data_IF_633864895469
#
_entry.id   IF_633864895469
#
_cell.length_a   1.000
_cell.length_b   1.000
_cell.length_c   1.000
_cell.angle_alpha   90.00
_cell.angle_beta   90.00
_cell.angle_gamma   90.00
#
_symmetry.space_group_name_H-M   'P 1'
#
loop_
_entity.id
_entity.type
_entity.pdbx_description
1 polymer ?
#
# COMPACT_ATOMS: atom_id res chain seq x y z
N UNK A 1 12.57 -9.03 -7.51
CA UNK A 1 12.17 -9.28 -7.85
C UNK A 1 12.03 -7.64 -8.00
N UNK A 2 11.10 -6.75 -8.56
CA UNK A 2 10.62 -5.38 -8.84
C UNK A 2 10.23 -4.77 -10.08
N UNK A 3 9.44 -3.61 -9.98
CA UNK A 3 9.01 -2.83 -11.37
C UNK A 3 9.84 -2.41 -11.93
N UNK A 4 10.02 -2.41 -13.35
CA UNK A 4 10.62 -2.03 -14.56
C UNK A 4 9.71 -1.01 -15.42
N UNK A 5 8.52 -0.92 -14.91
CA UNK A 5 7.73 0.31 -15.98
C UNK A 5 6.22 0.09 -15.11
N UNK A 6 5.92 1.32 -15.28
CA UNK A 6 4.43 1.66 -15.30
C UNK A 6 3.66 2.44 -16.19
N UNK A 7 2.73 1.92 -16.69
CA UNK A 7 1.98 3.05 -18.08
C UNK A 7 0.46 2.73 -17.04
N UNK A 8 -0.02 4.03 -17.58
CA UNK A 8 -1.58 4.39 -17.00
C UNK A 8 -2.18 5.31 -17.82
N UNK A 9 -2.89 4.69 -18.81
CA UNK A 9 -3.20 5.80 -20.53
C UNK A 9 -3.98 6.71 -19.28
N UNK A 10 -5.58 6.17 -19.16
CA UNK A 10 -6.02 6.85 -18.46
C UNK A 10 -7.39 6.82 -17.20
N UNK A 11 -6.86 6.75 -16.22
CA UNK A 11 -7.26 6.84 -15.14
C UNK A 11 -7.55 7.93 -14.18
N UNK A 12 -8.87 8.55 -13.89
CA UNK A 12 -8.71 9.49 -12.82
C UNK A 12 -8.33 10.92 -13.20
N UNK A 13 -7.12 11.54 -12.53
CA UNK A 13 -6.32 12.36 -13.09
C UNK A 13 -5.03 11.90 -13.73
N UNK A 14 -4.60 10.34 -13.52
CA UNK A 14 -3.53 10.47 -14.19
C UNK A 14 -3.94 10.43 -15.60
N UNK A 15 -3.57 10.80 -16.93
CA UNK A 15 -3.49 10.77 -17.96
C UNK A 15 -2.22 10.65 -18.71
N UNK A 16 -2.13 9.53 -19.44
CA UNK A 16 -0.66 9.08 -20.42
C UNK A 16 0.66 9.00 -19.37
N UNK A 17 0.04 8.70 -18.31
CA UNK A 17 1.56 8.04 -17.40
C UNK A 17 2.25 7.08 -17.83
N UNK A 18 3.83 7.25 -18.22
CA UNK A 18 4.61 6.45 -18.32
C UNK A 18 5.97 6.41 -17.77
N UNK A 19 6.17 5.50 -16.41
CA UNK A 19 7.32 5.91 -15.65
C UNK A 19 7.98 4.53 -16.15
N UNK A 20 9.19 4.52 -16.20
CA UNK A 20 10.59 3.54 -16.48
C UNK A 20 11.50 4.01 -15.55
N UNK A 21 11.42 2.61 -14.56
CA UNK A 21 13.08 3.13 -13.55
C UNK A 21 13.82 1.86 -14.09
N UNK A 22 15.05 2.96 -13.94
CA UNK A 22 16.40 2.57 -14.77
C UNK A 22 16.72 1.23 -13.84
N UNK A 23 17.58 0.39 -14.66
CA UNK A 23 18.18 -1.23 -14.10
C UNK A 23 19.66 -0.59 -13.04
N UNK A 24 20.48 0.47 -13.40
CA UNK A 24 21.20 0.18 -12.85
C UNK A 24 21.46 1.26 -11.89
N UNK A 25 20.67 2.35 -11.20
CA UNK A 25 20.32 2.79 -9.85
C UNK A 25 20.92 1.89 -8.67
N UNK A 26 21.23 2.24 -8.08
CA UNK A 26 21.53 1.64 -6.45
C UNK A 26 22.21 2.68 -5.52
N UNK A 27 21.34 3.15 -4.70
CA UNK A 27 19.94 1.98 -4.15
C UNK A 27 18.72 2.61 -5.40
N UNK A 28 17.58 1.48 -5.29
CA UNK A 28 16.53 2.08 -5.97
C UNK A 28 15.39 2.74 -5.63
N UNK A 29 15.69 3.72 -5.09
CA UNK A 29 14.88 4.66 -4.63
C UNK A 29 14.82 5.88 -5.65
N UNK A 30 13.17 6.22 -5.79
CA UNK A 30 12.77 7.10 -6.98
C UNK A 30 12.10 7.54 -6.40
N UNK A 31 12.71 9.34 -6.03
CA UNK A 31 11.31 10.59 -5.79
C UNK A 31 10.42 10.72 -6.89
N UNK A 32 9.20 10.41 -6.72
CA UNK A 32 7.85 10.57 -7.55
C UNK A 32 7.44 12.46 -7.75
N UNK A 33 7.84 13.20 -8.74
CA UNK A 33 7.78 14.15 -8.38
C UNK A 33 6.46 14.66 -9.79
N UNK A 34 5.72 15.54 -9.30
CA UNK A 34 4.42 16.01 -10.29
C UNK A 34 3.85 17.29 -9.51
N UNK A 35 3.02 17.89 -10.36
CA UNK A 35 2.32 19.08 -10.08
C UNK A 35 1.28 18.90 -8.31
N UNK A 36 0.94 19.81 -7.68
CA UNK A 36 -0.24 19.86 -6.43
C UNK A 36 -1.35 19.01 -7.14
N UNK A 37 -1.77 18.39 -6.82
CA UNK A 37 -3.17 17.07 -7.67
C UNK A 37 -2.99 16.39 -8.45
N UNK A 38 -1.57 16.51 -9.04
CA UNK A 38 -1.04 15.67 -10.34
C UNK A 38 -1.52 13.84 -10.18
N UNK A 39 -2.08 13.53 -9.16
CA UNK A 39 -2.10 12.16 -9.12
C UNK A 39 -1.18 11.27 -8.59
N UNK A 40 -0.14 11.38 -7.40
CA UNK A 40 0.91 11.01 -7.12
C UNK A 40 0.13 10.01 -6.30
N UNK A 41 -0.49 10.01 -5.20
CA UNK A 41 -1.40 8.92 -4.21
C UNK A 41 -2.06 8.25 -5.41
N UNK A 42 -2.98 8.76 -6.16
CA UNK A 42 -3.56 7.58 -7.39
C UNK A 42 -3.11 6.63 -7.93
N UNK A 43 -1.70 6.76 -8.75
CA UNK A 43 -0.92 5.90 -8.66
C UNK A 43 -0.12 5.14 -8.10
N UNK A 44 0.36 5.50 -7.00
CA UNK A 44 0.70 4.71 -6.18
C UNK A 44 -0.47 3.47 -4.99
N UNK A 45 -1.64 3.80 -5.02
CA UNK A 45 -2.40 3.54 -4.63
C UNK A 45 -3.69 2.26 -5.58
N UNK A 46 -3.48 2.90 -7.23
CA UNK A 46 -3.92 1.94 -8.12
C UNK A 46 -2.76 0.70 -7.96
N UNK A 47 -1.74 1.22 -8.39
CA UNK A 47 -0.43 0.08 -8.71
C UNK A 47 -0.89 -0.96 -7.13
N UNK A 48 -0.50 -0.74 -6.42
CA UNK A 48 -0.45 -1.38 -4.97
C UNK A 48 -2.17 -2.45 -5.10
N UNK A 49 -2.80 -1.85 -5.34
CA UNK A 49 -4.13 -2.45 -5.42
C UNK A 49 -4.08 -3.74 -6.54
N UNK A 50 -3.45 -3.07 -7.71
CA UNK A 50 -3.50 -3.93 -9.00
C UNK A 50 -2.35 -5.58 -8.88
N UNK A 51 -1.81 -5.03 -7.94
CA UNK A 51 -0.69 -6.17 -7.52
C UNK A 51 -1.16 -6.75 -6.05
N UNK A 52 -2.20 -6.49 -5.98
CA UNK A 52 -2.61 -7.29 -4.76
C UNK A 52 -4.53 -8.14 -5.36
N UNK A 53 -4.29 -7.58 -6.85
CA UNK A 53 -6.06 -8.25 -6.87
C UNK A 53 -5.91 -9.87 -7.14
N UNK A 54 -5.07 -10.48 -7.55
CA UNK A 54 -4.76 -11.89 -7.88
C UNK A 54 -4.65 -12.88 -6.75
N UNK A 55 -5.36 -11.85 -5.54
CA UNK A 55 -6.13 -12.43 -4.29
C UNK A 55 -7.45 -12.07 -4.35
N UNK A 56 -8.18 -12.98 -4.27
CA UNK A 56 -9.85 -12.75 -3.57
C UNK A 56 -10.39 -12.00 -2.85
N UNK A 57 -9.53 -12.78 -1.96
CA UNK A 57 -9.98 -11.85 -0.40
C UNK A 57 -9.80 -10.29 -0.58
N UNK A 58 -8.56 -9.51 -1.83
CA UNK A 58 -8.54 -8.44 -1.66
C UNK A 58 -9.50 -7.45 -2.83
N UNK A 59 -10.43 -8.48 -3.29
CA UNK A 59 -11.24 -7.96 -4.27
C UNK A 59 -12.24 -6.95 -4.22
N UNK A 60 -12.35 -6.74 -2.97
CA UNK A 60 -13.69 -5.46 -2.82
C UNK A 60 -12.88 -4.40 -2.53
N UNK A 61 -11.07 -3.97 -2.16
CA UNK A 61 -10.21 -2.81 -2.75
C UNK A 61 -10.49 -2.70 -4.09
N UNK A 62 -10.33 -3.30 -4.76
CA UNK A 62 -10.44 -3.35 -5.97
C UNK A 62 -10.99 -2.61 -6.72
N UNK A 63 -12.91 -3.30 -6.24
CA UNK A 63 -14.22 -2.90 -6.50
C UNK A 63 -13.93 -1.72 -5.93
N UNK A 64 -13.95 -0.87 -4.94
CA UNK A 64 -13.95 0.71 -4.40
C UNK A 64 -12.75 1.45 -5.42
N UNK A 65 -11.77 0.69 -5.62
CA UNK A 65 -10.77 1.96 -6.62
C UNK A 65 -10.99 1.98 -8.29
N UNK A 66 -12.00 1.44 -8.69
CA UNK A 66 -12.53 0.94 -9.99
C UNK A 66 -14.08 1.61 -10.20
N UNK A 67 -14.66 1.59 -8.80
CA UNK A 67 -16.47 2.33 -9.13
C UNK A 67 -16.18 3.59 -9.90
N UNK A 68 -15.34 4.66 -10.35
CA UNK A 68 -15.37 5.53 -11.10
C UNK A 68 -14.94 5.15 -12.18
N UNK A 69 -14.15 3.74 -12.94
CA UNK A 69 -13.80 3.60 -14.39
C UNK A 69 -14.92 3.28 -15.17
N UNK A 70 -14.68 3.72 -16.18
CA UNK A 70 -15.91 3.23 -17.19
C UNK A 70 -15.29 3.31 -18.71
N UNK A 71 -15.53 2.05 -19.19
CA UNK A 71 -15.63 2.02 -20.40
C UNK A 71 -16.73 2.26 -21.33
N UNK A 72 -16.34 3.15 -22.18
CA UNK A 72 -17.61 4.06 -23.08
C UNK A 72 -18.42 2.47 -23.63
N UNK A 73 -19.61 2.97 -23.98
CA UNK A 73 -20.49 1.94 -24.96
C UNK A 73 -19.83 1.48 -26.28
N UNK A 74 -19.38 2.60 -26.72
CA UNK A 74 -18.89 2.41 -28.10
C UNK A 74 -17.39 1.87 -28.21
N UNK A 75 -16.76 1.44 -27.01
CA UNK A 75 -15.61 1.15 -26.50
C UNK A 75 -15.35 -0.41 -26.30
N UNK A 76 -15.04 -1.39 -26.76
CA UNK A 76 -14.61 -2.69 -26.55
C UNK A 76 -13.83 -3.02 -25.30
N UNK A 77 -13.05 -2.44 -25.45
CA UNK A 77 -12.07 -2.27 -23.81
C UNK A 77 -11.31 -1.37 -23.95
N UNK A 78 -10.31 -0.86 -22.49
CA UNK A 78 -9.64 0.11 -21.78
C UNK A 78 -8.94 -0.29 -21.22
N UNK A 79 -7.46 -0.35 -21.81
CA UNK A 79 -6.44 -0.41 -20.80
C UNK A 79 -6.31 0.33 -19.66
N UNK A 80 -6.61 -0.28 -17.99
CA UNK A 80 -6.59 0.50 -17.16
C UNK A 80 -5.08 0.52 -16.44
N UNK A 81 -3.73 -0.15 -17.02
CA UNK A 81 -2.69 0.29 -16.21
C UNK A 81 -1.52 -1.14 -17.21
N UNK A 82 -0.23 -1.18 -17.29
CA UNK A 82 0.51 -1.82 -17.48
C UNK A 82 1.57 -1.92 -16.60
N UNK A 83 1.99 -3.03 -16.51
CA UNK A 83 2.97 -3.08 -15.13
C UNK A 83 3.99 -3.88 -15.55
N UNK A 84 5.48 -3.41 -16.14
CA UNK A 84 6.42 -4.55 -16.13
C UNK A 84 7.18 -4.83 -15.08
N UNK A 85 7.38 -6.14 -14.75
CA UNK A 85 8.04 -6.40 -13.41
C UNK A 85 9.08 -7.58 -14.05
N UNK A 86 10.41 -7.03 -13.35
CA UNK A 86 11.52 -8.09 -13.24
C UNK A 86 11.58 -9.09 -12.29
N UNK A 87 11.08 -10.78 -12.91
CA UNK A 87 11.08 -11.87 -12.44
C UNK A 87 11.62 -12.92 -12.47
N UNK A 88 12.74 -13.49 -12.21
CA UNK A 88 13.57 -14.17 -12.38
C UNK A 88 14.93 -13.27 -13.23
N UNK A 89 14.85 -14.07 -14.36
CA UNK A 89 15.80 -13.37 -15.47
C UNK A 89 15.20 -12.72 -16.82
N UNK A 90 14.10 -12.53 -16.73
CA UNK A 90 12.71 -12.12 -17.41
C UNK A 90 12.26 -10.80 -16.94
N UNK A 91 11.45 -9.83 -17.83
CA UNK A 91 10.29 -9.28 -17.71
C UNK A 91 9.22 -9.59 -17.94
N UNK A 92 8.44 -9.81 -16.93
CA UNK A 92 6.59 -10.58 -16.93
C UNK A 92 6.02 -8.66 -17.21
N UNK A 93 5.22 -8.87 -18.32
CA UNK A 93 4.20 -7.86 -18.90
C UNK A 93 2.89 -8.25 -18.01
N UNK A 94 2.20 -7.44 -17.19
CA UNK A 94 0.93 -7.49 -16.65
C UNK A 94 0.29 -6.27 -17.20
N UNK A 95 -0.80 -6.45 -18.05
CA UNK A 95 -1.72 -5.81 -18.96
C UNK A 95 -2.75 -5.97 -18.52
N UNK A 96 -3.38 -5.20 -17.73
CA UNK A 96 -4.84 -5.24 -17.11
C UNK A 96 -6.33 -4.21 -17.34
N UNK A 97 -7.15 -4.77 -18.34
CA UNK A 97 -7.89 -4.26 -19.46
C UNK A 97 -9.39 -4.62 -18.85
N UNK A 98 -9.91 -3.24 -18.91
CA UNK A 98 -11.29 -3.57 -18.70
C UNK A 98 -12.15 -3.54 -19.76
N UNK A 99 -13.20 -4.74 -19.96
CA UNK A 99 -13.71 -5.05 -20.92
C UNK A 99 -15.56 -4.26 -20.67
N UNK A 100 -16.64 -3.66 -21.25
CA UNK A 100 -17.69 -3.48 -21.29
C UNK A 100 -18.89 -4.61 -20.48
N UNK A 101 -19.33 -4.78 -19.85
CA UNK A 101 -19.68 -6.23 -19.53
C UNK A 101 -20.69 -6.75 -20.52
N UNK A 102 -21.21 -6.04 -21.75
CA UNK A 102 -22.12 -6.65 -22.46
C UNK A 102 -21.11 -7.50 -23.57
N UNK A 103 -20.25 -6.69 -23.60
CA UNK A 103 -19.13 -7.25 -24.26
C UNK A 103 -17.98 -8.81 -23.90
N UNK A 104 -17.74 -8.12 -22.69
CA UNK A 104 -17.12 -9.35 -22.10
C UNK A 104 -18.06 -11.21 -21.76
N UNK A 105 -19.24 -10.74 -21.95
CA UNK A 105 -20.27 -11.59 -21.67
C UNK A 105 -20.64 -12.21 -23.24
N UNK A 106 -20.62 -11.43 -24.08
CA UNK A 106 -20.73 -12.19 -25.29
C UNK A 106 -19.71 -12.82 -25.90
N UNK A 107 -18.62 -12.21 -25.64
CA UNK A 107 -16.97 -12.97 -26.31
C UNK A 107 -16.36 -14.04 -25.27
N UNK A 108 -16.70 -13.77 -23.75
CA UNK A 108 -15.87 -14.91 -23.38
C UNK A 108 -16.70 -15.25 -22.23
N UNK A 109 -17.97 -15.02 -22.22
CA UNK A 109 -18.36 -16.06 -20.99
C UNK A 109 -19.06 -17.39 -21.87
N UNK A 110 -18.99 -18.30 -21.29
CA UNK A 110 -19.68 -19.88 -22.28
C UNK A 110 -20.84 -19.44 -22.15
N UNK A 111 -21.92 -19.17 -21.02
CA UNK A 111 -23.38 -18.95 -21.13
C UNK A 111 -23.33 -17.68 -20.44
N UNK A 112 -23.77 -16.62 -21.56
CA UNK A 112 -23.94 -15.50 -21.08
C UNK A 112 -25.27 -15.54 -19.76
N UNK A 113 -26.34 -16.63 -19.58
CA UNK A 113 -27.18 -16.55 -18.75
C UNK A 113 -26.97 -16.77 -17.52
N UNK A 114 -25.93 -17.38 -17.26
CA UNK A 114 -25.07 -18.05 -15.96
C UNK A 114 -24.12 -17.17 -15.13
N UNK A 115 -25.62 -16.71 -13.60
CA UNK A 115 -24.86 -16.14 -13.28
C UNK A 115 -23.55 -16.31 -11.84
N UNK A 116 -23.00 -17.22 -12.21
CA UNK A 116 -21.50 -18.38 -11.44
C UNK A 116 -20.41 -17.93 -12.10
N UNK A 117 -19.95 -17.77 -11.23
CA UNK A 117 -18.14 -17.18 -11.50
C UNK A 117 -17.11 -18.19 -12.61
N UNK A 118 -17.46 -19.36 -13.20
CA UNK A 118 -16.40 -20.13 -13.35
C UNK A 118 -16.32 -20.80 -15.17
N UNK A 119 -17.45 -20.45 -15.65
CA UNK A 119 -17.34 -20.53 -17.35
C UNK A 119 -16.74 -19.38 -18.40
N UNK A 120 -15.82 -19.10 -18.08
CA UNK A 120 -14.92 -18.20 -19.28
C UNK A 120 -14.74 -19.28 -20.47
N UNK A 121 -15.04 -18.86 -21.55
CA UNK A 121 -15.00 -19.41 -23.06
C UNK A 121 -13.74 -19.82 -23.35
N UNK A 122 -13.01 -21.03 -24.09
CA UNK A 122 -11.32 -21.23 -24.30
C UNK A 122 -11.12 -19.56 -25.12
N UNK A 123 -11.89 -18.88 -25.53
CA UNK A 123 -11.56 -17.60 -25.90
C UNK A 123 -10.70 -16.59 -25.08
N UNK A 124 -10.75 -16.78 -24.08
CA UNK A 124 -10.05 -16.29 -23.15
C UNK A 124 -8.38 -17.28 -23.11
N UNK A 125 -8.85 -18.76 -22.79
CA UNK A 125 -7.27 -19.25 -22.96
C UNK A 125 -6.35 -18.92 -24.09
N UNK A 126 -7.08 -18.57 -25.38
CA UNK A 126 -6.57 -18.08 -26.64
C UNK A 126 -6.07 -17.09 -26.74
N UNK A 127 -6.34 -15.78 -25.99
CA UNK A 127 -5.77 -14.60 -25.83
C UNK A 127 -4.63 -14.40 -24.40
N UNK A 128 -4.48 -15.66 -24.43
CA UNK A 128 -3.27 -15.61 -22.95
C UNK A 128 -4.43 -14.19 -21.68
N UNK A 129 -5.62 -14.52 -21.44
CA UNK A 129 -5.65 -13.70 -20.56
C UNK A 129 -6.80 -14.43 -19.37
N UNK A 130 -6.58 -13.88 -18.18
CA UNK A 130 -7.47 -14.39 -17.00
C UNK A 130 -8.67 -13.08 -16.82
N UNK A 131 -9.65 -13.57 -16.01
CA UNK A 131 -10.44 -12.52 -15.34
C UNK A 131 -9.93 -12.40 -14.24
N UNK A 132 -9.58 -11.40 -13.64
CA UNK A 132 -9.57 -11.07 -12.25
C UNK A 132 -11.12 -11.09 -11.13
N UNK A 133 -11.70 -10.01 -11.99
CA UNK A 133 -13.31 -9.63 -11.01
C UNK A 133 -14.40 -8.41 -12.46
N UNK A 134 -15.22 -9.20 -11.88
CA UNK A 134 -16.15 -7.78 -12.65
C UNK A 134 -16.41 -6.70 -11.82
N UNK A 135 -16.87 -5.96 -11.86
CA UNK A 135 -17.14 -4.25 -11.02
C UNK A 135 -18.53 -3.57 -11.45
N UNK A 136 -18.92 -2.71 -10.56
CA UNK A 136 -19.80 -1.74 -10.50
C UNK A 136 -19.73 -0.60 -10.46
N UNK A 137 -20.20 0.31 -11.33
CA UNK A 137 -20.07 1.78 -11.39
C UNK A 137 -21.22 2.55 -10.35
N UNK A 138 -21.16 3.41 -9.59
CA UNK A 138 -21.67 3.95 -8.32
C UNK A 138 -22.92 4.77 -9.55
N UNK A 139 -23.37 4.11 -10.39
CA UNK A 139 -24.58 4.71 -11.25
C UNK A 139 -25.64 4.31 -11.75
N UNK A 140 -25.25 2.77 -12.03
CA UNK A 140 -26.12 1.27 -12.22
C UNK A 140 -25.81 0.40 -10.84
N UNK A 141 -26.88 -0.60 -10.52
CA UNK A 141 -27.29 -1.46 -9.99
C UNK A 141 -27.24 -2.61 -10.69
N UNK A 142 -26.42 -2.50 -11.63
CA UNK A 142 -25.99 -3.28 -13.22
C UNK A 142 -24.45 -3.82 -13.22
N UNK A 143 -23.55 -4.85 -13.04
CA UNK A 143 -22.49 -4.86 -13.83
C UNK A 143 -21.83 -3.93 -14.71
N UNK A 144 -21.17 -3.16 -14.54
CA UNK A 144 -20.74 -2.26 -15.34
C UNK A 144 -19.29 -2.26 -16.21
N UNK A 145 -18.38 -3.49 -15.88
CA UNK A 145 -17.56 -4.06 -16.74
C UNK A 145 -16.78 -5.17 -15.79
N UNK A 146 -16.01 -6.17 -16.63
CA UNK A 146 -14.59 -6.87 -16.17
C UNK A 146 -13.42 -6.79 -16.39
N UNK A 147 -12.73 -6.69 -15.02
CA UNK A 147 -11.25 -6.38 -15.66
C UNK A 147 -10.65 -7.81 -15.67
N UNK A 148 -9.36 -7.64 -16.43
CA UNK A 148 -8.58 -8.89 -16.72
C UNK A 148 -7.88 -8.77 -16.51
N UNK A 149 -5.92 -9.87 -16.50
CA UNK A 149 -4.83 -9.70 -16.81
C UNK A 149 -4.73 -10.00 -17.96
N UNK A 150 -4.12 -9.68 -18.80
CA UNK A 150 -3.22 -10.41 -20.44
C UNK A 150 -1.43 -10.68 -19.66
N UNK A 151 -1.12 -11.41 -19.02
CA UNK A 151 0.21 -11.33 -18.60
C UNK A 151 1.11 -12.31 -20.34
N UNK A 152 2.39 -11.48 -20.17
CA UNK A 152 3.64 -11.92 -21.23
C UNK A 152 4.58 -12.25 -20.93
N UNK A 153 5.79 -13.08 -21.11
CA UNK A 153 6.94 -14.05 -20.68
C UNK A 153 6.25 -14.52 -19.24
N UNK A 154 4.82 -15.38 -19.45
CA UNK A 154 4.70 -15.94 -17.86
C UNK A 154 3.87 -17.19 -18.06
N UNK A 155 3.46 -18.30 -18.04
CA UNK A 155 2.92 -18.79 -18.22
C UNK A 155 1.41 -18.29 -17.78
N UNK A 156 0.44 -18.57 -17.83
CA UNK A 156 -1.11 -18.49 -17.33
C UNK A 156 -1.14 -19.06 -16.00
N UNK A 157 -0.86 -20.24 -15.88
CA UNK A 157 -0.98 -21.41 -14.96
C UNK A 157 -0.34 -20.55 -13.92
N UNK A 158 0.74 -19.95 -13.82
CA UNK A 158 1.69 -19.21 -13.25
C UNK A 158 1.39 -18.03 -12.23
N UNK A 159 0.19 -17.24 -12.87
CA UNK A 159 -0.07 -16.07 -12.49
C UNK A 159 -0.39 -15.41 -11.10
N UNK A 160 -1.23 -16.73 -10.67
CA UNK A 160 -1.34 -16.47 -9.51
C UNK A 160 -0.51 -16.67 -8.52
N UNK A 161 0.51 -17.71 -8.52
CA UNK A 161 1.66 -17.86 -7.56
C UNK A 161 2.34 -16.52 -7.51
N UNK A 162 2.76 -15.99 -8.68
CA UNK A 162 2.96 -14.77 -9.10
C UNK A 162 2.84 -13.83 -8.39
N UNK A 163 1.44 -13.13 -8.50
CA UNK A 163 0.86 -12.52 -7.66
C UNK A 163 0.58 -12.89 -6.07
N UNK A 164 0.72 -13.98 -5.73
CA UNK A 164 0.64 -14.49 -4.39
C UNK A 164 2.42 -13.70 -4.06
N UNK A 165 2.83 -13.89 -4.88
CA UNK A 165 4.70 -13.13 -4.49
C UNK A 165 4.30 -12.18 -4.34
N UNK A 166 3.63 -11.03 -5.48
CA UNK A 166 3.97 -9.74 -5.50
C UNK A 166 3.11 -8.93 -4.20
N UNK A 167 1.79 -9.53 -3.70
CA UNK A 167 1.42 -9.20 -2.49
C UNK A 167 2.06 -9.40 -1.45
N UNK A 168 3.14 -9.93 -1.21
CA UNK A 168 3.77 -10.15 -0.26
C UNK A 168 5.10 -9.31 0.02
N UNK A 169 5.46 -8.64 -1.25
CA UNK A 169 6.37 -7.65 -1.73
C UNK A 169 6.37 -6.42 -2.19
N UNK A 170 4.76 -5.79 -2.16
CA UNK A 170 4.66 -4.56 -2.33
C UNK A 170 4.23 -3.59 -0.76
N UNK A 171 4.57 -3.10 -0.58
CA UNK A 171 4.24 -1.66 0.17
C UNK A 171 3.97 -0.80 -0.37
N UNK A 172 2.81 -0.12 0.80
CA UNK A 172 2.17 1.37 0.53
C UNK A 172 1.88 1.69 1.78
N UNK A 173 3.10 2.98 1.90
CA UNK A 173 2.74 3.46 3.14
C UNK A 173 2.18 4.96 2.91
N UNK A 174 1.11 5.53 3.55
CA UNK A 174 0.66 6.84 3.88
C UNK A 174 0.56 7.51 4.61
N UNK A 175 0.44 8.92 4.90
CA UNK A 175 -0.42 9.10 5.97
C UNK A 175 -1.60 8.85 6.57
N UNK A 176 -2.29 8.70 8.11
CA UNK A 176 -3.33 8.35 8.40
C UNK A 176 -4.35 9.26 7.51
N UNK A 177 -4.46 10.29 7.72
CA UNK A 177 -5.26 10.96 6.68
C UNK A 177 -5.41 11.37 5.22
N UNK A 178 -4.64 10.97 5.06
CA UNK A 178 -4.79 10.55 3.13
C UNK A 178 -6.38 9.70 2.98
N UNK A 179 -6.77 10.12 2.13
CA UNK A 179 -7.71 9.60 2.02
C UNK A 179 -7.76 8.47 0.58
N UNK A 180 -8.12 6.75 1.17
CA UNK A 180 -7.81 5.68 0.65
C UNK A 180 -8.69 5.53 -0.14
N UNK A 181 -8.52 5.72 -1.63
CA UNK A 181 -9.86 5.27 -2.51
C UNK A 181 -9.82 4.04 -2.60
N UNK A 182 -9.52 3.51 -2.54
CA UNK A 182 -9.75 1.62 -2.32
C UNK A 182 -10.60 1.62 -1.28
N UNK A 183 -10.75 2.32 0.30
CA UNK A 183 -11.67 2.20 1.00
C UNK A 183 -13.20 2.31 0.57
N UNK A 184 -14.14 1.67 1.01
CA UNK A 184 -15.81 2.24 0.82
C UNK A 184 -15.98 3.74 0.65
N UNK A 185 -16.86 4.12 -0.45
CA UNK A 185 -17.43 5.39 -0.40
C UNK A 185 -17.79 5.87 0.56
N UNK A 186 -18.92 5.48 1.76
CA UNK A 186 -19.55 5.71 3.34
C UNK A 186 -17.99 5.58 4.28
N UNK A 187 -17.17 5.22 4.15
CA UNK A 187 -16.14 5.21 4.68
C UNK A 187 -15.28 6.39 4.66
N UNK A 188 -14.92 6.65 3.53
CA UNK A 188 -14.26 7.79 3.32
C UNK A 188 -14.91 8.80 3.33
N UNK A 189 -15.91 9.44 3.25
CA UNK A 189 -17.04 10.43 3.40
C UNK A 189 -16.69 10.78 5.27
N UNK A 190 -16.56 9.61 6.16
CA UNK A 190 -16.18 10.25 7.43
C UNK A 190 -15.14 10.86 8.32
N UNK A 191 -14.19 10.66 6.91
CA UNK A 191 -12.67 11.85 7.10
C UNK A 191 -13.42 13.54 7.40
N UNK A 192 -14.24 13.63 7.00
CA UNK A 192 -14.67 14.88 6.94
C UNK A 192 -16.63 14.98 7.23
N UNK A 193 -16.24 14.45 8.19
CA UNK A 193 -18.07 14.50 9.65
C UNK A 193 -17.25 14.08 10.84
N UNK A 194 -18.06 15.07 11.55
CA UNK A 194 -17.81 15.43 12.94
C UNK A 194 -17.67 13.83 13.60
N UNK A 195 -16.71 13.84 14.42
CA UNK A 195 -16.60 12.45 15.51
C UNK A 195 -18.49 12.59 16.45
N UNK A 196 -18.91 11.51 16.08
CA UNK A 196 -20.75 11.24 17.29
C UNK A 196 -19.45 11.66 18.73
N UNK A 197 -20.04 12.39 19.49
CA UNK A 197 -19.33 11.95 20.91
C UNK A 197 -19.99 10.58 21.24
N UNK A 198 -18.73 10.55 22.29
CA UNK A 198 -19.01 8.68 22.61
C UNK A 198 -20.21 8.74 23.51
N UNK A 199 -20.95 8.15 22.51
CA UNK A 199 -21.99 7.54 22.98
C UNK A 199 -21.34 6.06 23.93
N UNK A 200 -21.77 5.39 24.87
CA UNK A 200 -20.45 4.83 25.19
C UNK A 200 -20.90 3.14 24.97
N UNK A 201 -21.96 2.90 23.99
CA UNK A 201 -21.78 1.16 23.99
C UNK A 201 -22.75 1.40 22.41
N UNK A 202 -21.92 2.10 21.53
CA UNK A 202 -22.01 1.96 19.71
C UNK A 202 -20.45 2.10 19.64
N UNK A 203 -19.63 1.10 19.20
CA UNK A 203 -18.55 1.29 18.45
C UNK A 203 -18.53 2.28 17.65
N UNK A 204 -17.47 3.21 17.42
CA UNK A 204 -18.28 4.16 16.61
C UNK A 204 -17.21 4.57 15.23
N UNK A 205 -18.11 3.95 14.43
CA UNK A 205 -18.11 4.02 12.92
C UNK A 205 -17.87 5.41 12.75
N UNK A 206 -15.96 5.59 12.39
CA UNK A 206 -15.43 6.07 11.91
C UNK A 206 -14.13 6.09 11.06
N UNK A 207 -13.61 7.50 10.42
CA UNK A 207 -12.47 7.01 9.01
C UNK A 207 -11.58 5.57 9.30
N UNK A 208 -10.89 5.92 10.60
CA UNK A 208 -10.15 5.44 11.29
C UNK A 208 -10.36 3.91 11.40
N UNK A 209 -11.39 3.51 11.70
CA UNK A 209 -11.85 2.18 11.84
C UNK A 209 -11.95 0.96 10.59
N UNK A 210 -12.60 2.08 9.54
CA UNK A 210 -12.10 1.50 8.23
C UNK A 210 -10.44 1.44 7.39
N UNK A 211 -10.06 2.43 8.19
CA UNK A 211 -8.50 2.14 8.12
C UNK A 211 -8.16 1.21 8.93
N UNK A 212 -8.09 0.76 10.07
CA UNK A 212 -7.78 -0.53 11.34
C UNK A 212 -8.34 -1.71 10.27
N UNK A 213 -9.36 -1.89 9.35
CA UNK A 213 -9.61 -3.61 8.86
C UNK A 213 -8.89 -3.31 7.81
N UNK A 214 -9.13 -2.32 6.86
CA UNK A 214 -7.95 -2.15 5.85
C UNK A 214 -6.62 -2.54 6.06
N UNK A 215 -5.65 -2.18 6.96
CA UNK A 215 -4.42 -2.89 7.48
C UNK A 215 -4.43 -3.94 8.01
N UNK A 216 -5.49 -4.69 8.31
CA UNK A 216 -5.41 -6.05 8.68
C UNK A 216 -5.89 -7.09 7.70
N UNK A 217 -6.73 -6.42 6.84
CA UNK A 217 -6.69 -7.67 5.85
C UNK A 217 -5.80 -6.96 4.35
N UNK A 218 -4.96 -6.50 3.97
CA UNK A 218 -4.11 -5.56 3.34
C UNK A 218 -2.86 -5.79 3.83
N UNK A 219 -2.53 -6.55 3.51
CA UNK A 219 -0.82 -6.83 3.96
C UNK A 219 0.20 -5.81 2.47
N UNK A 220 1.27 -5.27 3.47
CA UNK A 220 1.92 -4.31 2.86
C UNK A 220 1.10 -2.98 2.55
N UNK A 221 -0.04 -2.78 3.69
CA UNK A 221 -0.78 -1.63 3.48
C UNK A 221 -0.29 -1.12 4.97
N UNK A 222 0.34 0.47 5.12
CA UNK A 222 0.40 0.77 6.07
C UNK A 222 0.33 2.02 5.89
N UNK A 223 0.01 2.51 7.38
CA UNK A 223 -0.18 4.14 7.87
C UNK A 223 0.67 4.70 8.98
N UNK A 224 1.14 6.25 8.78
CA UNK A 224 1.75 6.75 9.38
C UNK A 224 1.16 7.90 9.91
N UNK A 225 1.23 8.25 11.17
CA UNK A 225 1.40 9.63 11.62
C UNK A 225 2.38 10.47 10.99
N UNK A 226 2.17 11.89 11.67
CA UNK A 226 3.54 12.91 11.67
C UNK A 226 4.84 11.97 12.31
N UNK A 227 4.60 11.48 13.30
CA UNK A 227 5.78 10.16 13.95
C UNK A 227 5.04 9.00 14.68
N UNK A 228 5.71 8.14 14.15
CA UNK A 228 5.12 6.85 14.43
C UNK A 228 5.39 6.44 15.82
N UNK A 229 4.95 7.09 17.03
CA UNK A 229 5.44 6.95 18.18
C UNK A 229 5.02 5.93 18.72
N UNK A 230 4.03 5.35 18.33
CA UNK A 230 3.57 3.72 18.64
C UNK A 230 4.55 2.98 18.23
N UNK A 231 5.39 2.51 17.31
CA UNK A 231 6.18 1.56 16.58
C UNK A 231 7.35 2.37 17.27
N UNK A 232 7.63 3.36 17.32
CA UNK A 232 8.61 3.79 18.40
C UNK A 232 8.95 3.35 20.05
N UNK A 233 7.91 3.16 20.56
CA UNK A 233 7.82 2.69 21.95
C UNK A 233 7.65 1.18 21.71
N UNK A 234 7.03 0.77 20.87
CA UNK A 234 7.29 -0.75 20.72
C UNK A 234 8.45 -1.27 20.47
N UNK A 235 8.93 -0.37 19.75
CA UNK A 235 10.40 -1.22 19.09
C UNK A 235 11.52 -0.81 20.62
N UNK A 236 11.37 -0.35 21.17
CA UNK A 236 12.09 0.58 22.81
C UNK A 236 12.03 -1.04 24.03
N UNK A 237 10.43 -1.23 23.96
CA UNK A 237 9.89 -2.60 24.94
C UNK A 237 10.36 -3.97 23.57
N UNK A 238 9.96 -3.94 22.66
CA UNK A 238 11.02 -5.09 22.68
C UNK A 238 12.41 -5.23 22.60
N UNK A 239 13.13 -4.05 22.47
CA UNK A 239 14.47 -4.42 22.89
C UNK A 239 14.94 -4.37 24.16
N UNK A 240 13.85 -4.14 25.52
CA UNK A 240 13.81 -4.07 26.41
C UNK A 240 14.07 -5.33 27.47
N UNK A 241 12.77 -5.97 26.78
CA UNK A 241 12.22 -6.99 26.69
C UNK A 241 13.58 -8.70 26.65
N UNK A 242 13.99 -8.10 25.44
CA UNK A 242 15.72 -9.12 24.74
C UNK A 242 16.46 -8.84 25.61
N UNK A 243 16.96 -7.67 26.06
CA UNK A 243 17.71 -7.22 27.03
C UNK A 243 17.30 -8.16 29.00
N UNK A 244 16.53 -8.40 29.12
CA UNK A 244 16.13 -8.62 30.15
C UNK A 244 16.02 -10.05 30.19
N UNK A 245 15.30 -10.99 29.33
CA UNK A 245 15.31 -12.23 28.59
C UNK A 245 16.55 -12.52 28.66
N UNK A 246 17.79 -12.22 27.93
CA UNK A 246 19.45 -12.67 27.82
C UNK A 246 20.04 -12.48 29.64
N UNK A 247 19.90 -11.70 30.12
CA UNK A 247 20.17 -11.07 31.40
C UNK A 247 19.11 -12.32 32.48
N UNK A 248 18.33 -13.10 32.42
CA UNK A 248 17.68 -14.23 32.99
C UNK A 248 18.79 -15.42 32.00
N UNK A 249 18.70 -15.93 31.22
CA UNK A 249 20.10 -16.82 30.75
C UNK A 249 20.96 -16.91 31.24
N UNK A 250 21.56 -15.34 31.12
CA UNK A 250 23.10 -15.33 30.76
C UNK A 250 23.66 -14.88 31.99
N UNK A 251 22.47 -14.07 33.55
CA UNK A 251 23.41 -13.72 34.18
C UNK A 251 23.75 -12.21 33.64
N UNK A 252 24.01 -11.70 32.52
CA UNK A 252 24.38 -10.42 31.96
C UNK A 252 22.98 -9.57 31.17
N UNK A 253 23.16 -8.46 31.36
CA UNK A 253 22.09 -7.38 30.89
C UNK A 253 22.38 -7.54 29.52
N UNK A 254 21.04 -7.92 28.04
CA UNK A 254 21.71 -7.56 26.71
C UNK A 254 21.94 -6.10 26.66
N UNK A 255 22.41 -5.47 25.29
CA UNK A 255 22.54 -4.10 24.84
C UNK A 255 21.72 -3.95 23.73
N UNK A 256 20.42 -4.55 23.38
CA UNK A 256 19.65 -4.33 22.00
C UNK A 256 19.10 -3.39 22.29
N UNK A 257 18.98 -2.49 23.74
CA UNK A 257 17.82 -1.42 24.16
C UNK A 257 19.00 -0.14 23.26
N UNK A 258 20.63 0.00 23.88
CA UNK A 258 21.52 0.92 23.76
C UNK A 258 21.97 0.48 22.40
N UNK A 259 21.99 -0.47 21.68
CA UNK A 259 22.55 -0.11 19.85
C UNK A 259 21.35 0.07 18.97
N UNK A 260 19.60 -0.29 19.68
CA UNK A 260 18.57 0.56 18.73
C UNK A 260 19.01 2.24 19.00
N UNK A 261 18.98 2.63 20.64
CA UNK A 261 19.61 3.61 20.65
C UNK A 261 20.32 4.58 19.45
N UNK A 262 21.27 4.12 19.65
CA UNK A 262 22.89 4.84 19.03
C UNK A 262 22.27 5.26 17.51
N UNK A 263 21.67 3.69 16.86
CA UNK A 263 21.74 3.58 15.86
C UNK A 263 20.48 4.54 15.34
N UNK A 264 19.29 4.63 16.01
CA UNK A 264 17.96 5.77 15.45
C UNK A 264 18.75 7.44 15.98
N UNK A 265 20.09 7.51 16.64
CA UNK A 265 20.24 8.43 17.05
C UNK A 265 21.57 8.93 16.03
N UNK A 266 22.42 8.06 15.49
CA UNK A 266 23.06 8.35 14.25
C UNK A 266 21.82 8.53 13.01
N UNK A 267 20.42 8.40 13.06
CA UNK A 267 19.59 9.48 12.29
C UNK A 267 19.54 10.95 12.09
N UNK A 268 20.01 11.44 13.10
CA UNK A 268 19.46 12.71 13.41
C UNK A 268 20.81 13.84 13.71
N UNK A 269 21.22 14.57 13.50
CA UNK A 269 21.53 15.84 12.98
C UNK A 269 21.93 16.51 14.11
N UNK A 270 23.04 16.34 15.50
CA UNK A 270 22.85 16.98 16.41
C UNK A 270 21.89 16.74 17.79
N UNK A 271 21.16 16.11 17.52
CA UNK A 271 20.00 15.30 18.55
C UNK A 271 19.98 14.02 18.38
N UNK A 272 19.37 13.90 19.96
CA UNK A 272 19.31 12.56 20.59
C UNK A 272 17.80 12.50 20.73
N UNK A 273 17.27 11.18 20.82
CA UNK A 273 15.80 10.64 20.80
C UNK A 273 15.73 9.22 21.74
N UNK A 274 15.08 9.38 22.69
CA UNK A 274 14.26 8.22 23.13
C UNK A 274 13.04 8.19 24.25
N UNK A 275 12.57 7.10 24.44
CA UNK A 275 11.15 6.85 25.31
C UNK A 275 11.30 7.89 26.83
N UNK A 276 9.98 7.97 26.94
CA UNK A 276 9.95 8.65 28.52
C UNK A 276 10.34 7.42 29.44
N UNK A 277 10.20 7.24 30.92
CA UNK A 277 10.82 6.10 31.55
C UNK A 277 9.75 5.50 31.75
N UNK A 278 8.63 5.72 31.43
CA UNK A 278 7.02 4.70 31.79
C UNK A 278 6.66 4.29 30.36
N UNK A 279 7.44 4.78 29.29
CA UNK A 279 7.07 4.48 27.91
C UNK A 279 5.78 4.58 27.74
N UNK A 280 5.17 6.01 28.17
CA UNK A 280 4.17 6.61 27.48
C UNK A 280 4.62 7.63 26.17
N UNK A 281 6.04 7.96 25.98
CA UNK A 281 6.10 8.70 24.87
C UNK A 281 7.85 8.50 24.62
N UNK A 282 8.05 10.04 23.17
CA UNK A 282 9.38 10.09 22.87
C UNK A 282 9.61 11.26 23.60
N UNK A 283 10.44 11.53 23.54
CA UNK A 283 11.71 12.80 24.12
C UNK A 283 12.74 12.96 23.06
N UNK A 284 12.81 14.35 22.47
CA UNK A 284 13.74 14.80 21.53
C UNK A 284 14.79 15.78 22.67
N UNK A 285 16.15 15.67 22.56
CA UNK A 285 17.21 16.61 23.04
C UNK A 285 17.97 17.00 22.38
N UNK A 286 18.44 18.41 22.19
CA UNK A 286 19.70 18.98 21.28
C UNK A 286 20.43 19.47 22.38
N UNK A 287 22.01 19.21 22.19
CA UNK A 287 23.34 19.87 22.83
C UNK A 287 23.49 20.86 22.50
N UNK A 288 23.32 22.05 22.96
CA UNK A 288 23.28 23.49 22.91
C UNK A 288 24.08 24.47 23.63
N UNK A 289 25.56 24.74 23.15
CA UNK A 289 26.02 25.68 24.33
C UNK A 289 26.33 24.92 25.65
N UNK A 290 27.01 23.31 25.65
CA UNK A 290 26.99 22.02 26.42
C UNK A 290 25.53 22.30 27.81
N UNK A 291 24.91 22.70 27.34
CA UNK A 291 23.42 21.79 28.00
C UNK A 291 22.48 21.11 27.04
N UNK A 292 22.10 20.17 27.59
CA UNK A 292 20.93 19.26 26.81
C UNK A 292 19.69 20.16 27.12
N UNK A 293 18.96 20.17 26.13
CA UNK A 293 18.06 20.87 25.85
C UNK A 293 17.02 20.01 25.67
N UNK A 294 15.31 19.72 26.13
CA UNK A 294 14.27 18.94 25.46
C UNK A 294 14.07 19.93 24.32
N UNK A 295 13.29 19.80 23.01
CA UNK A 295 12.68 19.67 22.29
C UNK A 295 11.38 19.53 21.71
N UNK A 296 10.30 20.81 21.87
CA UNK A 296 9.25 20.18 21.38
C UNK A 296 9.04 20.09 20.09
N UNK A 297 8.13 19.18 19.64
CA UNK A 297 7.18 19.08 18.22
C UNK A 297 7.77 19.91 16.94
N UNK A 298 7.84 21.06 17.18
CA UNK A 298 7.90 22.01 16.52
C UNK A 298 9.19 22.52 15.93
N UNK A 299 10.16 22.58 17.10
CA UNK A 299 11.37 22.45 16.91
C UNK A 299 12.00 21.38 16.07
N UNK A 300 11.40 20.21 15.37
CA UNK A 300 11.64 19.07 14.86
C UNK A 300 11.82 19.36 13.39
N UNK A 301 12.79 19.41 12.56
CA UNK A 301 12.89 19.24 11.03
C UNK A 301 11.74 17.60 11.06
N UNK A 302 10.81 18.31 9.70
CA UNK A 302 9.78 17.54 9.40
C UNK A 302 10.81 16.17 8.38
N UNK A 303 12.14 16.79 7.70
CA UNK A 303 12.72 15.69 6.62
C UNK A 303 13.01 14.96 7.46
N UNK A 304 13.85 15.11 9.29
CA UNK A 304 14.57 13.74 10.27
C UNK A 304 13.31 13.52 10.54
N UNK A 305 12.13 13.82 11.12
CA UNK A 305 11.06 13.05 11.68
C UNK A 305 10.77 12.04 10.41
N UNK A 306 10.73 12.38 8.99
CA UNK A 306 10.13 11.41 8.11
C UNK A 306 10.94 10.34 7.79
N UNK A 307 12.72 10.78 7.66
CA UNK A 307 13.52 9.81 7.58
C UNK A 307 13.79 8.70 8.81
N UNK A 308 13.47 9.29 10.08
CA UNK A 308 13.54 8.13 11.30
C UNK A 308 12.18 7.82 11.14
N UNK A 309 10.94 8.33 10.92
CA UNK A 309 9.28 7.11 10.78
C UNK A 309 9.43 6.08 9.61
N UNK A 310 10.45 6.72 8.54
CA UNK A 310 10.54 5.13 8.00
C UNK A 310 11.59 4.47 8.02
N UNK A 311 12.57 4.65 8.54
CA UNK A 311 13.61 3.86 8.82
C UNK A 311 12.70 3.03 10.42
N UNK A 312 12.53 3.41 10.78
CA UNK A 312 11.87 2.48 12.28
C UNK A 312 10.56 1.90 11.79
N UNK A 313 10.12 2.14 10.99
CA UNK A 313 8.86 1.21 10.22
C UNK A 313 9.24 -0.13 9.44
N UNK A 314 10.27 0.19 8.80
CA UNK A 314 11.42 -0.76 7.61
C UNK A 314 11.87 -1.97 8.64
N UNK A 315 12.60 -1.47 9.75
CA UNK A 315 13.13 -2.29 10.58
C UNK A 315 12.35 -3.06 11.42
N UNK A 316 11.40 -2.16 12.39
CA UNK A 316 10.49 -3.03 12.99
C UNK A 316 9.26 -4.36 12.31
N UNK A 317 9.22 -4.28 11.00
CA UNK A 317 9.08 -4.99 10.08
C UNK A 317 9.54 -5.86 9.70
N UNK A 318 10.96 -5.69 9.92
CA UNK A 318 12.10 -7.02 9.35
C UNK A 318 11.69 -6.88 7.40
N UNK A 319 11.81 -5.89 7.09
CA UNK A 319 11.77 -5.92 5.53
C UNK A 319 12.85 -6.09 5.38
N UNK A 320 13.87 -6.87 4.84
CA UNK A 320 15.07 -7.08 4.13
C UNK A 320 15.06 -5.95 3.04
N UNK A 321 16.25 -5.63 2.91
CA UNK A 321 16.46 -4.82 2.17
C UNK A 321 16.56 -5.55 0.07
#
# INVERSE_FOLDING_TARGET
MHIQRIQVPDFRVLKNVDITFEKDFSPRIFPLGSQNGGGKSTLLQLVFILLHSFNFEHLHFLHNILRSFKVKNNEESKILAIIDIWYGERTVRLEFLSFSFFYARKKYLRDPNLFSHQEFSENLLKENMICITSYSNDQADTESGYLFCRPTNIDINDIYKLGGKLSQKIFLAAPSDQVFLFLPRESKKLLFTKKAEKDDNKQTNNYYSALKDAKSNLKGFFTYYFFATDIFIEMFQNARDRDFEEAVKTGVYGNHYNMLLNELNALLTNKKVNVTPDLSGVVFREERDGKTIELEPEDLSHGELKRLSIYMWLKHRKIED
#
